data_IF_466192488277
#
_entry.id   IF_466192488277
#
_cell.length_a   1.000
_cell.length_b   1.000
_cell.length_c   1.000
_cell.angle_alpha   90.00
_cell.angle_beta   90.00
_cell.angle_gamma   90.00
#
_symmetry.space_group_name_H-M   'P 1'
#
loop_
_entity.id
_entity.type
_entity.pdbx_description
1 polymer ?
#
# COMPACT_ATOMS: atom_id res chain seq x y z
N UNK A 1 -12.18 10.41 -16.95
CA UNK A 1 -10.92 11.09 -16.15
C UNK A 1 -10.49 12.20 -16.47
N UNK A 2 -9.57 12.89 -17.44
CA UNK A 2 -9.36 13.88 -17.79
C UNK A 2 -10.07 15.17 -17.78
N UNK A 3 -10.83 15.61 -18.41
CA UNK A 3 -12.31 16.53 -17.80
C UNK A 3 -12.09 16.88 -16.63
N UNK A 4 -12.66 15.27 -15.79
CA UNK A 4 -12.54 15.94 -14.29
C UNK A 4 -11.06 16.32 -13.58
N UNK A 5 -10.03 15.92 -14.24
CA UNK A 5 -9.12 16.42 -13.76
C UNK A 5 -8.46 17.49 -14.10
N UNK A 6 -8.99 18.19 -15.37
CA UNK A 6 -9.16 19.49 -15.91
C UNK A 6 -9.98 20.08 -14.53
N UNK A 7 -10.75 19.75 -14.41
CA UNK A 7 -12.18 20.39 -13.66
C UNK A 7 -11.46 21.20 -11.93
N UNK A 8 -10.96 19.83 -11.51
CA UNK A 8 -10.29 19.84 -10.05
C UNK A 8 -8.91 20.87 -9.87
N UNK A 9 -8.51 20.57 -10.85
CA UNK A 9 -6.85 21.68 -11.63
C UNK A 9 -7.47 22.89 -11.63
N UNK A 10 -8.65 23.24 -12.09
CA UNK A 10 -9.12 24.60 -12.79
C UNK A 10 -9.35 25.42 -11.04
N UNK A 11 -9.96 24.52 -9.99
CA UNK A 11 -10.36 24.93 -8.77
C UNK A 11 -9.22 25.35 -7.79
N UNK A 12 -7.95 24.29 -8.42
CA UNK A 12 -6.82 24.56 -7.59
C UNK A 12 -5.93 23.59 -7.75
N UNK A 13 -4.55 24.76 -8.94
CA UNK A 13 -3.95 24.25 -9.37
C UNK A 13 -2.99 23.39 -9.03
N UNK A 14 -2.48 23.48 -7.82
CA UNK A 14 -1.27 22.45 -7.01
C UNK A 14 -1.89 21.53 -6.27
N UNK A 15 -3.33 21.04 -6.30
CA UNK A 15 -3.37 19.67 -5.79
C UNK A 15 -3.42 18.47 -6.28
N UNK A 16 -2.57 17.88 -5.31
CA UNK A 16 -2.36 15.98 -5.91
C UNK A 16 -3.33 15.36 -5.53
N UNK A 17 -3.64 14.75 -7.33
CA UNK A 17 -4.58 13.80 -7.58
C UNK A 17 -4.12 11.73 -6.92
N UNK A 18 -4.65 11.05 -6.11
CA UNK A 18 -4.38 9.96 -5.61
C UNK A 18 -4.78 8.74 -6.17
N UNK A 19 -4.89 7.50 -6.38
CA UNK A 19 -6.10 6.91 -6.44
C UNK A 19 -5.29 5.09 -5.72
N UNK A 20 -6.18 4.47 -5.78
CA UNK A 20 -5.60 2.81 -5.57
C UNK A 20 -6.23 2.09 -7.06
N UNK A 21 -5.16 2.21 -7.57
CA UNK A 21 -4.92 1.46 -9.31
C UNK A 21 -3.94 0.24 -8.75
N UNK A 22 -4.68 -0.90 -8.19
CA UNK A 22 -3.63 -1.74 -7.58
C UNK A 22 -4.06 -2.91 -8.66
N UNK A 23 -4.65 -3.43 -9.45
CA UNK A 23 -5.40 -3.87 -10.56
C UNK A 23 -6.52 -5.36 -9.91
N UNK A 24 -6.81 -6.33 -10.28
CA UNK A 24 -7.92 -7.07 -10.12
C UNK A 24 -9.11 -6.30 -9.83
N UNK A 25 -10.05 -6.64 -8.58
CA UNK A 25 -11.17 -5.78 -7.69
C UNK A 25 -10.02 -4.72 -7.22
N UNK A 26 -9.14 -4.06 -7.37
CA UNK A 26 -8.96 -2.61 -6.69
C UNK A 26 -8.70 -2.34 -7.96
N UNK A 27 -9.40 -1.89 -8.76
CA UNK A 27 -8.88 -1.07 -9.83
C UNK A 27 -10.20 0.45 -10.30
N UNK A 28 -9.73 1.59 -9.69
CA UNK A 28 -11.34 2.02 -9.73
C UNK A 28 -11.24 2.82 -11.30
N UNK A 29 -10.17 3.03 -12.27
CA UNK A 29 -10.47 3.45 -13.91
C UNK A 29 -10.13 2.38 -14.09
N UNK A 30 -11.34 1.89 -14.80
CA UNK A 30 -11.51 0.42 -15.89
C UNK A 30 -12.16 0.66 -17.20
N UNK A 31 -12.40 2.21 -17.32
CA UNK A 31 -13.33 2.28 -18.85
C UNK A 31 -11.47 3.14 -19.39
N UNK A 32 -11.37 3.03 -20.73
CA UNK A 32 -10.52 3.86 -21.10
C UNK A 32 -8.87 3.57 -20.97
N UNK A 33 -8.56 2.73 -20.00
CA UNK A 33 -7.69 1.88 -18.82
C UNK A 33 -7.69 0.82 -19.34
N UNK A 34 -6.49 0.05 -19.34
CA UNK A 34 -6.20 -1.65 -19.90
C UNK A 34 -6.62 -2.40 -18.74
N UNK A 35 -7.37 -3.30 -18.78
CA UNK A 35 -7.68 -4.04 -17.38
C UNK A 35 -6.31 -5.16 -16.69
N UNK A 36 -6.45 -4.99 -15.26
CA UNK A 36 -5.11 -5.00 -15.23
C UNK A 36 -5.18 -6.29 -14.50
N UNK A 37 -4.42 -7.65 -14.16
CA UNK A 37 -4.24 -8.48 -13.20
C UNK A 37 -4.73 -8.14 -11.96
N UNK A 38 -5.04 -9.46 -10.62
CA UNK A 38 -4.43 -9.44 -9.59
C UNK A 38 -2.94 -9.22 -9.48
N UNK A 39 -2.26 -8.91 -8.26
CA UNK A 39 -1.15 -8.71 -8.09
C UNK A 39 -0.63 -10.42 -7.46
N UNK A 40 -1.52 -11.33 -7.09
CA UNK A 40 -1.52 -12.32 -7.36
C UNK A 40 -1.15 -13.34 -8.67
N UNK A 41 -2.08 -13.21 -9.48
CA UNK A 41 -2.33 -13.63 -11.17
C UNK A 41 -0.86 -13.43 -11.25
N UNK A 42 -0.82 -12.04 -11.39
CA UNK A 42 0.66 -11.45 -11.85
C UNK A 42 1.61 -11.98 -11.60
N UNK A 43 2.27 -12.35 -9.77
CA UNK A 43 2.83 -12.96 -9.72
C UNK A 43 3.14 -14.56 -10.24
N UNK A 44 1.92 -15.45 -9.88
CA UNK A 44 1.53 -16.85 -10.73
C UNK A 44 2.18 -16.83 -12.34
N UNK A 45 1.94 -16.04 -12.78
CA UNK A 45 1.86 -15.69 -13.78
C UNK A 45 3.76 -15.93 -14.23
N UNK A 46 4.22 -14.79 -13.50
CA UNK A 46 5.78 -14.53 -13.61
C UNK A 46 6.57 -15.47 -13.40
N UNK A 47 5.35 -16.43 -12.45
CA UNK A 47 6.32 -17.89 -12.31
C UNK A 47 6.66 -18.96 -13.46
N UNK A 48 5.18 -19.03 -13.92
CA UNK A 48 4.74 -20.58 -14.74
C UNK A 48 5.55 -19.73 -15.38
N UNK A 49 5.85 -18.74 -16.11
CA UNK A 49 6.51 -18.31 -17.26
C UNK A 49 7.74 -18.05 -17.00
N UNK A 50 8.57 -18.12 -16.18
CA UNK A 50 9.64 -17.42 -15.58
C UNK A 50 10.19 -16.36 -16.53
N UNK A 51 8.91 -15.32 -16.29
CA UNK A 51 9.10 -13.75 -17.06
C UNK A 51 9.05 -13.28 -16.04
N UNK A 52 10.32 -12.66 -15.24
CA UNK A 52 9.92 -11.77 -13.86
C UNK A 52 9.88 -10.54 -14.49
N UNK A 53 10.34 -9.54 -15.36
CA UNK A 53 9.86 -8.52 -15.94
C UNK A 53 8.37 -8.25 -15.84
N UNK A 54 7.81 -9.00 -16.06
CA UNK A 54 5.87 -9.30 -16.20
C UNK A 54 5.60 -7.73 -15.32
N UNK A 55 5.90 -7.90 -14.05
CA UNK A 55 5.05 -7.27 -13.15
C UNK A 55 5.81 -6.04 -13.17
N UNK A 56 7.29 -5.60 -13.63
CA UNK A 56 7.68 -4.42 -14.40
C UNK A 56 6.72 -3.52 -15.00
N UNK A 57 6.62 -4.42 -16.30
CA UNK A 57 6.00 -4.19 -17.80
C UNK A 57 4.74 -3.48 -16.96
N UNK A 58 4.13 -4.28 -16.52
CA UNK A 58 2.04 -4.19 -15.82
C UNK A 58 2.62 -2.57 -15.15
N UNK A 59 3.25 -2.98 -14.10
CA UNK A 59 3.79 -1.56 -13.50
C UNK A 59 3.93 -0.30 -13.78
N UNK A 60 4.51 -0.47 -14.29
CA UNK A 60 4.97 1.02 -16.05
C UNK A 60 3.86 1.48 -17.20
N UNK A 61 2.97 0.06 -17.17
CA UNK A 61 1.68 0.56 -17.98
C UNK A 61 0.69 1.27 -17.35
N UNK A 62 0.61 1.14 -16.05
CA UNK A 62 -0.39 0.78 -15.04
C UNK A 62 -0.13 2.87 -14.87
N UNK A 63 0.71 2.38 -14.36
CA UNK A 63 1.75 4.44 -14.37
C UNK A 63 1.89 5.23 -15.57
N UNK A 64 2.29 4.53 -16.05
CA UNK A 64 1.84 5.61 -17.70
C UNK A 64 0.41 6.15 -17.99
N UNK A 65 -0.52 5.36 -17.94
CA UNK A 65 -1.94 5.36 -18.17
C UNK A 65 -2.74 6.42 -17.24
N UNK A 66 -1.87 6.29 -15.97
CA UNK A 66 -2.83 6.90 -15.11
C UNK A 66 -2.10 8.35 -15.03
N UNK A 67 -0.57 8.32 -15.11
CA UNK A 67 -0.02 9.68 -15.80
C UNK A 67 -0.33 10.22 -16.54
N UNK A 68 -0.68 9.87 -17.67
CA UNK A 68 -1.58 10.20 -19.29
C UNK A 68 -3.10 11.42 -18.31
N UNK A 69 -3.76 10.71 -17.26
CA UNK A 69 -4.92 11.19 -17.14
C UNK A 69 -4.44 11.60 -16.14
N UNK A 70 -3.17 12.32 -15.71
CA UNK A 70 -3.19 13.56 -14.86
C UNK A 70 -3.54 12.93 -13.62
N UNK A 71 -3.29 12.00 -12.95
CA UNK A 71 -2.98 11.53 -11.67
C UNK A 71 -1.87 11.46 -11.07
N UNK A 72 -1.17 12.05 -10.19
CA UNK A 72 0.43 12.63 -9.67
C UNK A 72 0.31 10.81 -8.73
N UNK A 73 -0.55 10.21 -8.28
CA UNK A 73 0.18 9.52 -7.23
C UNK A 73 -1.06 8.17 -7.15
N UNK A 74 -0.18 7.11 -7.36
CA UNK A 74 -0.65 5.58 -7.19
C UNK A 74 -0.48 4.77 -5.90
N UNK A 75 -1.13 4.91 -4.89
CA UNK A 75 -1.37 3.75 -3.54
C UNK A 75 -1.33 2.79 -4.19
N UNK A 76 -0.05 1.85 -4.51
CA UNK A 76 0.64 1.01 -4.82
C UNK A 76 2.31 1.01 -4.62
N UNK A 77 3.06 -0.21 -4.27
CA UNK A 77 2.00 -1.73 -4.17
C UNK A 77 1.89 -1.91 -3.41
N UNK A 78 0.52 -3.00 -2.90
CA UNK A 78 0.49 -4.05 -1.79
C UNK A 78 1.72 -5.06 -1.12
N UNK A 79 2.17 -4.26 -0.15
CA UNK A 79 3.19 -5.14 0.91
C UNK A 79 2.95 -6.29 1.42
N UNK A 80 1.89 -6.62 1.90
CA UNK A 80 1.13 -7.43 2.54
C UNK A 80 1.08 -8.99 2.22
N UNK A 81 1.79 -9.49 3.18
CA UNK A 81 2.37 -11.04 3.05
C UNK A 81 0.39 -11.91 3.40
N UNK A 82 -0.03 -12.64 2.72
CA UNK A 82 -1.02 -13.16 2.36
C UNK A 82 -1.05 -14.54 2.94
N UNK A 83 -0.86 -14.59 4.65
CA UNK A 83 -0.41 -15.84 5.21
C UNK A 83 -2.32 -16.38 5.94
N UNK A 84 -3.23 -15.55 6.13
CA UNK A 84 -4.31 -16.08 6.40
C UNK A 84 -5.46 -16.25 5.49
N UNK A 85 -5.14 -16.04 4.42
CA UNK A 85 -6.23 -16.10 3.15
C UNK A 85 -7.12 -15.33 3.10
N UNK A 86 -6.66 -13.84 3.98
CA UNK A 86 -7.52 -12.87 4.11
C UNK A 86 -8.30 -12.61 3.00
N UNK A 87 -9.88 -12.30 3.37
CA UNK A 87 -10.86 -11.86 2.60
C UNK A 87 -10.53 -10.27 1.42
N UNK A 88 -9.50 -9.45 2.68
CA UNK A 88 -9.49 -8.24 2.40
C UNK A 88 -8.03 -8.26 1.56
N UNK A 89 -6.97 -8.50 2.09
CA UNK A 89 -5.66 -8.66 1.21
C UNK A 89 -6.27 -10.21 0.04
N UNK A 90 -6.17 -10.79 0.13
CA UNK A 90 -5.87 -11.82 -0.52
C UNK A 90 -5.52 -11.92 -1.83
N UNK A 91 -6.22 -12.12 -2.80
CA UNK A 91 -5.49 -11.92 -4.03
C UNK A 91 -4.74 -10.23 -4.37
N UNK A 92 -4.99 -9.18 -3.39
CA UNK A 92 -4.17 -8.13 -3.41
C UNK A 92 -3.10 -8.16 -2.91
N UNK A 93 -2.67 -9.33 -2.30
CA UNK A 93 -1.35 -9.57 -2.38
C UNK A 93 -0.35 -10.53 -3.71
N UNK A 94 0.87 -10.51 -3.91
CA UNK A 94 1.28 -10.94 -4.46
C UNK A 94 1.77 -12.46 -3.74
N UNK A 95 1.95 -12.73 -2.81
CA UNK A 95 1.90 -14.11 -2.41
C UNK A 95 2.20 -14.28 -0.94
N UNK A 96 1.83 -15.80 -0.22
CA UNK A 96 1.81 -15.89 1.55
C UNK A 96 3.00 -15.87 1.71
N UNK A 97 4.55 -15.72 0.64
CA UNK A 97 5.42 -15.87 1.01
C UNK A 97 6.74 -14.67 1.57
N UNK A 98 6.90 -14.14 2.25
CA UNK A 98 8.21 -12.94 2.51
C UNK A 98 8.73 -12.99 1.15
N UNK A 99 9.68 -13.55 0.53
CA UNK A 99 10.71 -13.35 -0.23
C UNK A 99 10.17 -13.27 -1.71
N UNK A 100 8.69 -14.27 -1.82
CA UNK A 100 8.04 -13.90 -3.41
C UNK A 100 7.58 -12.19 -3.62
N UNK A 101 6.92 -12.15 -2.04
CA UNK A 101 6.21 -10.88 -2.49
C UNK A 101 7.35 -9.68 -2.60
N UNK A 102 8.70 -9.67 -1.84
CA UNK A 102 10.00 -8.91 -1.81
C UNK A 102 10.38 -8.74 -3.55
N UNK A 103 10.49 -10.24 -4.03
CA UNK A 103 11.15 -10.14 -5.73
C UNK A 103 9.98 -9.28 -6.82
N UNK A 104 8.85 -9.97 -6.37
CA UNK A 104 7.44 -9.40 -7.74
C UNK A 104 7.56 -7.90 -6.82
N UNK A 105 7.67 -7.30 -6.23
CA UNK A 105 7.38 -5.78 -5.61
C UNK A 105 8.09 -5.04 -5.55
N UNK A 106 10.01 -5.67 -5.96
CA UNK A 106 10.96 -4.82 -6.30
C UNK A 106 10.59 -4.61 -7.68
N UNK A 107 10.44 -5.65 -8.74
CA UNK A 107 10.14 -5.11 -9.98
C UNK A 107 8.89 -4.27 -10.34
N UNK A 108 7.76 -4.57 -9.86
CA UNK A 108 6.78 -3.81 -9.97
C UNK A 108 7.36 -2.17 -9.38
N UNK A 109 7.75 -2.13 -8.42
CA UNK A 109 8.33 -0.38 -8.27
C UNK A 109 9.12 -0.03 -9.33
N UNK A 110 10.16 -0.93 -9.65
CA UNK A 110 11.11 -0.52 -10.72
C UNK A 110 10.42 -0.03 -12.39
N UNK A 111 9.31 -0.59 -12.09
CA UNK A 111 8.49 0.02 -13.21
C UNK A 111 7.46 0.99 -13.17
N UNK A 112 7.28 1.50 -12.00
CA UNK A 112 6.57 2.70 -11.58
C UNK A 112 7.49 3.93 -11.62
N UNK A 113 8.32 3.46 -11.49
CA UNK A 113 9.82 4.56 -11.66
C UNK A 113 10.10 5.15 -12.86
N UNK A 114 10.28 3.83 -13.85
CA UNK A 114 10.60 3.69 -15.28
C UNK A 114 9.90 4.67 -15.28
N UNK A 115 8.14 4.67 -15.74
CA UNK A 115 7.22 5.51 -16.01
C UNK A 115 7.28 7.02 -15.31
N UNK A 116 7.58 7.17 -13.77
CA UNK A 116 7.76 8.22 -13.63
C UNK A 116 7.25 8.85 -12.43
N UNK A 117 6.24 7.48 -11.98
CA UNK A 117 5.65 7.61 -11.02
C UNK A 117 5.84 7.01 -9.29
N UNK A 118 5.83 7.52 -8.46
CA UNK A 118 6.55 7.28 -6.94
C UNK A 118 5.65 5.84 -6.48
N UNK A 119 6.71 5.06 -5.71
CA UNK A 119 5.79 3.81 -4.74
C UNK A 119 5.50 4.41 -3.50
N UNK A 120 4.08 4.13 -3.29
CA UNK A 120 3.86 3.91 -1.88
C UNK A 120 3.39 2.40 -1.55
N UNK A 121 4.56 2.20 -0.29
CA UNK A 121 4.32 0.79 -0.11
C UNK A 121 2.92 0.46 1.31
N UNK A 122 2.24 -0.39 1.19
CA UNK A 122 1.09 -0.60 2.13
C UNK A 122 0.81 -2.50 2.18
N UNK A 123 0.07 -2.48 3.38
CA UNK A 123 -0.34 -1.37 4.26
C UNK A 123 1.03 -2.06 5.69
N UNK A 124 1.90 -0.64 6.40
CA UNK A 124 2.69 -1.09 7.12
C UNK A 124 1.99 -1.43 8.59
N UNK A 125 2.29 -1.96 9.39
CA UNK A 125 3.66 -3.39 9.43
C UNK A 125 3.14 -4.33 8.51
N UNK A 126 1.51 -4.81 7.89
CA UNK A 126 1.26 -5.77 7.30
C UNK A 126 0.10 -6.53 7.82
N UNK A 127 -0.87 -6.09 7.18
CA UNK A 127 -2.49 -6.43 6.87
C UNK A 127 -2.98 -8.25 6.84
N UNK A 128 -1.84 -8.46 6.03
CA UNK A 128 -2.67 -10.09 5.88
C UNK A 128 -2.28 -11.27 6.62
N UNK A 129 -2.26 -10.43 8.38
CA UNK A 129 -2.30 -11.73 9.50
C UNK A 129 -3.53 -11.15 10.05
N UNK A 130 -4.65 -10.74 9.35
CA UNK A 130 -5.69 -10.44 9.92
C UNK A 130 -7.01 -10.89 9.34
N UNK A 131 -8.25 -11.55 9.76
CA UNK A 131 -9.00 -11.58 9.22
C UNK A 131 -9.97 -11.02 8.48
N UNK A 132 -10.36 -9.86 9.64
CA UNK A 132 -11.78 -9.01 9.85
C UNK A 132 -10.80 -7.30 8.98
N UNK A 133 -12.00 -7.14 8.39
CA UNK A 133 -11.98 -5.80 7.56
C UNK A 133 -11.86 -4.26 8.34
N UNK A 134 -10.58 -3.68 8.33
CA UNK A 134 -10.89 -2.38 8.90
C UNK A 134 -11.47 -1.25 8.58
N UNK A 135 -12.28 -1.96 7.45
CA UNK A 135 -13.28 -0.68 6.90
C UNK A 135 -14.52 -1.21 7.80
N UNK A 136 -14.55 -1.95 8.12
CA UNK A 136 -16.09 -2.42 9.20
C UNK A 136 -15.84 -2.25 10.68
N UNK A 137 -14.28 -2.57 10.77
CA UNK A 137 -14.19 -2.92 12.81
C UNK A 137 -12.82 -2.61 12.93
N UNK A 138 -12.40 -2.59 13.87
CA UNK A 138 -10.54 -2.28 14.10
C UNK A 138 -10.27 -3.80 14.19
N UNK A 139 -9.46 -4.12 13.52
CA UNK A 139 -9.18 -5.77 13.56
C UNK A 139 -8.16 -5.54 14.89
N UNK A 140 -7.56 -6.60 15.22
CA UNK A 140 -6.51 -6.98 16.26
C UNK A 140 -5.57 -7.84 15.85
N UNK A 141 -4.29 -7.76 15.78
CA UNK A 141 -3.16 -8.59 15.54
C UNK A 141 -2.43 -8.54 16.97
N UNK A 142 -2.17 -9.88 17.46
CA UNK A 142 -1.88 -10.22 18.71
C UNK A 142 -0.31 -10.93 18.46
N UNK A 143 0.51 -10.77 17.33
CA UNK A 143 1.83 -11.13 17.27
C UNK A 143 3.24 -10.16 18.00
N UNK A 144 3.52 -10.91 18.27
CA UNK A 144 5.07 -9.83 18.65
C UNK A 144 5.34 -9.48 17.60
N UNK A 145 6.25 -8.10 17.98
CA UNK A 145 7.08 -7.07 16.92
C UNK A 145 8.15 -8.35 16.69
N UNK A 146 8.78 -9.45 17.38
CA UNK A 146 9.79 -9.97 16.82
C UNK A 146 9.29 -10.96 15.70
N UNK A 147 8.00 -11.44 15.74
CA UNK A 147 7.41 -11.96 14.39
C UNK A 147 7.11 -11.48 13.04
N UNK A 148 6.72 -9.91 13.23
CA UNK A 148 6.35 -8.98 12.27
C UNK A 148 7.83 -8.96 11.39
N UNK A 149 9.15 -8.75 12.27
CA UNK A 149 10.12 -8.19 12.05
C UNK A 149 10.61 -9.00 11.50
N UNK A 150 10.33 -10.71 11.11
CA UNK A 150 10.63 -11.71 10.74
C UNK A 150 9.68 -12.03 9.21
N UNK A 151 8.53 -11.39 9.29
CA UNK A 151 7.79 -11.85 7.79
C UNK A 151 7.66 -10.19 7.65
N UNK A 152 6.31 -9.71 7.64
CA UNK A 152 5.48 -8.69 7.07
C UNK A 152 6.29 -7.36 7.10
N UNK A 153 7.32 -6.87 7.90
CA UNK A 153 8.26 -5.93 7.68
C UNK A 153 9.19 -5.89 7.10
N UNK A 154 9.52 -7.48 6.95
CA UNK A 154 10.75 -7.69 6.03
C UNK A 154 10.92 -6.88 4.38
N UNK A 155 9.61 -7.07 3.96
CA UNK A 155 9.75 -6.10 2.40
C UNK A 155 9.72 -4.55 2.31
N UNK A 156 9.19 -4.08 3.66
CA UNK A 156 9.60 -2.53 4.31
C UNK A 156 11.13 -2.69 4.25
N UNK A 157 12.43 -3.57 4.81
CA UNK A 157 13.27 -3.74 5.75
C UNK A 157 14.50 -3.28 4.37
N UNK A 158 13.41 -4.38 2.90
CA UNK A 158 14.39 -4.61 1.96
C UNK A 158 14.81 -4.01 0.58
N UNK A 159 13.22 -3.41 0.66
CA UNK A 159 12.90 -2.45 -0.61
C UNK A 159 12.70 -0.46 -0.09
N UNK A 160 13.25 -0.86 1.38
CA UNK A 160 13.98 1.07 1.73
C UNK A 160 13.83 1.77 1.18
N UNK A 161 15.07 1.57 0.17
CA UNK A 161 15.66 2.89 -0.66
C UNK A 161 14.96 2.60 -2.62
N UNK A 162 14.34 1.55 -2.05
CA UNK A 162 12.94 1.88 -3.54
C UNK A 162 11.71 2.88 -3.09
N UNK A 163 11.10 2.65 -1.96
CA UNK A 163 10.14 3.06 -2.00
C UNK A 163 10.20 4.38 -1.52
N UNK A 164 9.10 5.39 -2.07
CA UNK A 164 8.79 6.70 -1.57
C UNK A 164 8.18 6.99 -0.71
N UNK A 165 6.47 6.36 -0.63
CA UNK A 165 5.71 6.49 0.71
C UNK A 165 5.66 5.22 1.41
N UNK A 166 4.90 5.05 2.41
CA UNK A 166 4.77 3.84 3.28
C UNK A 166 3.25 4.47 3.82
N UNK A 167 2.16 3.98 3.68
CA UNK A 167 0.88 4.06 4.02
C UNK A 167 0.74 3.01 5.42
N UNK A 168 0.50 3.31 6.47
CA UNK A 168 0.39 2.42 7.42
C UNK A 168 -1.16 2.49 7.71
N UNK A 169 -1.60 0.85 8.71
CA UNK A 169 -2.68 0.32 8.54
C UNK A 169 -3.71 0.83 9.75
N UNK A 170 -4.87 0.86 9.42
CA UNK A 170 -5.36 0.99 10.71
C UNK A 170 -5.95 -0.35 11.52
N UNK A 171 -4.94 -1.18 11.91
CA UNK A 171 -4.84 -2.40 12.92
C UNK A 171 -4.35 -2.27 14.23
N UNK A 172 -4.84 -2.79 15.14
CA UNK A 172 -4.20 -2.65 16.66
C UNK A 172 -3.19 -3.77 17.16
N UNK A 173 -2.16 -3.88 16.81
CA UNK A 173 -1.08 -4.44 17.32
C UNK A 173 -0.80 -4.60 18.67
N UNK A 174 -1.93 -5.02 19.64
CA UNK A 174 -2.15 -5.17 21.33
C UNK A 174 -0.95 -5.55 22.41
N UNK A 175 0.27 -6.44 21.43
CA UNK A 175 0.85 -6.93 22.06
C UNK A 175 2.41 -5.60 22.21
N UNK A 176 1.94 -4.96 20.94
CA UNK A 176 3.32 -4.08 21.21
C UNK A 176 2.51 -2.65 21.57
N UNK A 177 1.80 -1.84 20.86
CA UNK A 177 1.61 -0.44 21.18
C UNK A 177 -0.12 -0.30 21.39
N UNK A 178 -0.72 0.16 22.01
CA UNK A 178 -1.77 0.77 22.56
C UNK A 178 -2.72 1.71 21.68
N UNK A 179 -2.12 2.20 20.24
CA UNK A 179 -2.69 2.71 18.94
C UNK A 179 -2.23 1.88 18.09
N UNK A 180 -3.07 2.54 16.94
CA UNK A 180 -3.18 1.93 15.69
C UNK A 180 -2.17 2.40 14.79
N UNK A 181 -1.24 2.19 14.08
CA UNK A 181 -0.16 2.67 13.29
C UNK A 181 -0.08 3.93 12.77
N UNK A 182 -0.97 4.67 12.31
CA UNK A 182 -1.34 5.39 11.89
C UNK A 182 -1.02 6.44 12.87
N UNK A 183 -1.45 6.26 14.55
CA UNK A 183 -1.57 7.36 15.53
C UNK A 183 -0.27 6.94 16.33
N UNK A 184 0.57 6.10 16.12
CA UNK A 184 1.78 5.53 17.18
C UNK A 184 3.25 6.15 16.95
N UNK A 185 3.11 6.84 17.44
CA UNK A 185 4.32 7.37 17.58
C UNK A 185 5.83 6.15 17.74
N UNK A 186 4.99 4.91 18.35
CA UNK A 186 6.44 3.90 18.26
C UNK A 186 6.75 3.62 17.09
N UNK A 187 5.98 3.50 16.21
CA UNK A 187 5.67 2.79 14.91
C UNK A 187 6.32 3.71 13.61
N UNK A 188 5.83 4.70 13.76
CA UNK A 188 6.37 5.89 13.28
C UNK A 188 7.33 6.11 13.75
N UNK A 189 8.01 6.86 14.61
CA UNK A 189 9.41 7.53 14.93
C UNK A 189 9.91 6.59 15.57
N UNK A 190 9.74 5.30 16.02
CA UNK A 190 11.00 4.29 16.82
C UNK A 190 11.21 3.01 15.44
N UNK A 191 10.28 2.56 14.85
CA UNK A 191 10.00 1.38 13.80
C UNK A 191 10.30 2.32 12.86
N UNK A 192 9.13 3.17 11.84
CA UNK A 192 9.63 3.83 10.49
C UNK A 192 11.11 4.18 10.35
N UNK A 193 10.93 5.37 11.44
CA UNK A 193 11.91 6.51 11.20
C UNK A 193 13.53 5.98 11.64
N UNK A 194 13.50 5.44 12.84
CA UNK A 194 14.74 5.06 13.49
C UNK A 194 15.27 3.83 13.11
N UNK A 195 14.48 2.82 13.03
CA UNK A 195 15.26 1.24 12.93
C UNK A 195 14.88 0.95 11.57
N UNK A 196 13.94 1.49 10.72
CA UNK A 196 14.44 1.55 9.41
C UNK A 196 14.81 2.24 8.61
N UNK A 197 14.86 3.75 9.34
CA UNK A 197 15.66 4.44 8.64
C UNK A 197 14.83 5.06 7.55
N UNK A 198 13.90 4.85 7.30
CA UNK A 198 12.87 5.70 6.21
C UNK A 198 12.72 7.18 5.82
N UNK A 199 13.15 7.55 4.61
CA UNK A 199 13.08 8.95 4.81
C UNK A 199 11.73 9.66 4.09
N UNK A 200 11.18 8.55 3.38
CA UNK A 200 10.14 9.28 2.51
C UNK A 200 8.78 9.36 3.46
N UNK A 201 8.00 10.03 2.48
CA UNK A 201 6.30 10.21 2.54
C UNK A 201 5.84 8.80 3.91
N UNK A 202 5.16 9.27 5.10
CA UNK A 202 4.43 8.52 5.48
C UNK A 202 2.72 9.49 5.50
N UNK A 203 1.63 8.07 5.18
CA UNK A 203 0.35 8.24 4.87
C UNK A 203 -0.46 7.35 6.46
N UNK A 204 -1.48 8.05 6.29
CA UNK A 204 -2.24 7.30 6.80
C UNK A 204 -3.01 6.67 6.37
N UNK A 205 -3.77 5.39 6.13
CA UNK A 205 -4.69 4.63 5.93
C UNK A 205 -6.03 5.26 5.65
N UNK A 206 -7.27 5.74 4.70
CA UNK A 206 -8.50 6.25 4.77
C UNK A 206 -9.09 6.66 6.32
N UNK A 207 -8.98 7.80 6.57
CA UNK A 207 -9.68 8.11 7.77
C UNK A 207 -10.95 8.02 7.97
N UNK A 208 -12.01 7.84 7.07
CA UNK A 208 -13.34 7.55 7.25
C UNK A 208 -13.38 5.93 7.43
N UNK A 209 -12.33 5.12 7.19
CA UNK A 209 -12.78 3.77 7.59
C UNK A 209 -12.67 3.43 9.40
N UNK A 210 -14.02 2.78 9.24
CA UNK A 210 -13.71 2.51 10.95
C UNK A 210 -12.86 1.91 11.77
N UNK A 211 -11.79 1.05 11.17
CA UNK A 211 -10.71 0.57 12.37
C UNK A 211 -9.68 2.31 12.04
N UNK A 212 -10.30 3.31 11.66
CA UNK A 212 -9.44 4.58 12.16
C UNK A 212 -10.13 5.73 13.61
N UNK A 213 -11.36 4.79 14.39
CA UNK A 213 -12.14 5.66 15.02
C UNK A 213 -13.09 5.79 15.00
N UNK A 214 -14.13 6.21 15.66
CA UNK A 214 -15.17 6.45 15.32
C UNK A 214 -15.59 8.34 15.67
N UNK A 215 -14.11 9.05 15.75
CA UNK A 215 -14.48 9.87 16.04
C UNK A 215 -14.18 11.33 14.47
N UNK A 216 -14.15 12.77 14.85
CA UNK A 216 -14.52 13.57 13.66
C UNK A 216 -13.51 12.97 12.56
N UNK A 217 -13.83 13.00 11.20
CA UNK A 217 -12.01 13.40 10.55
C UNK A 217 -11.23 14.74 10.56
N UNK A 218 -11.77 15.25 11.13
CA UNK A 218 -10.84 16.56 12.11
C UNK A 218 -10.01 16.02 12.91
N UNK A 219 -10.48 15.29 13.85
CA UNK A 219 -9.71 14.99 15.04
C UNK A 219 -8.89 13.77 14.78
N UNK A 220 -9.19 12.71 13.86
CA UNK A 220 -8.46 11.42 12.84
C UNK A 220 -7.64 12.51 12.66
N UNK A 221 -7.43 13.21 11.67
CA UNK A 221 -5.99 13.49 11.07
C UNK A 221 -5.07 14.78 12.15
N UNK A 222 -5.52 15.08 13.03
CA UNK A 222 -4.56 15.62 14.19
C UNK A 222 -3.71 14.86 14.64
N UNK A 223 -4.59 13.54 15.13
CA UNK A 223 -4.10 12.22 15.81
C UNK A 223 -2.56 11.83 14.74
N UNK A 224 -3.21 12.36 13.46
CA UNK A 224 -2.35 11.22 12.50
C UNK A 224 -1.08 12.03 12.21
N UNK A 225 -1.50 13.40 12.39
CA UNK A 225 0.19 14.84 12.57
C UNK A 225 1.03 14.49 13.71
N UNK A 226 0.28 14.21 15.26
CA UNK A 226 1.19 14.75 16.13
C UNK A 226 2.07 13.31 16.33
#
# INVERSE_FOLDING_TARGET
>A
ISDLVNEIHAIKENILLAVDQEGGRVQRFSQDFTQLPSLQDLAKYSEINNDPDICKEVAWLTSSELIAAGIDLNFAPVLDIDESNSAIIGDRSFSSKTDEVIMHAEKYIEGMHEAGMQATAKHFPGHGGVLEDSHVILPEDKRSLELLMRSDIQPYIKLNKKIDAIMCAHILYSLIDDKIPSYSKFWIRDIIRKELNFKGVIFSDDLSMAGAGEESCRVKAAKSIE
#
